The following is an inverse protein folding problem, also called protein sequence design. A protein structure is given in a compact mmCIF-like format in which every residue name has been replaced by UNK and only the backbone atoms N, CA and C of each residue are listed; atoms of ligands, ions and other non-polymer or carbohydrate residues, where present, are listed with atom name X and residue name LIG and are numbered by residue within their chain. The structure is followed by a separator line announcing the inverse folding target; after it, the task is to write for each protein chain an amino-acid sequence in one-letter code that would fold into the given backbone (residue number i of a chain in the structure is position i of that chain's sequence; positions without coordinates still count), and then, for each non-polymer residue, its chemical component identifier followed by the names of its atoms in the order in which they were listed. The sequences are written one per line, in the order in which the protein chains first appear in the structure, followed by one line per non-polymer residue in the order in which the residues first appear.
data_IF_363669394137
#
_entry.id   IF_363669394137
#
_cell.length_a   1.000
_cell.length_b   1.000
_cell.length_c   1.000
_cell.angle_alpha   90.00
_cell.angle_beta   90.00
_cell.angle_gamma   90.00
#
_symmetry.space_group_name_H-M   'P 1'
#
loop_
_entity.id
_entity.type
_entity.pdbx_description
1 polymer ?
#
# COMPACT_ATOMS: atom_id res chain seq x y z
N UNK A 1 3.17 -10.68 16.80
CA UNK A 1 3.97 -9.54 15.97
C UNK A 1 5.57 -9.22 17.03
N UNK A 2 5.10 -9.19 18.19
CA UNK A 2 6.18 -8.44 19.43
C UNK A 2 7.75 -9.03 18.96
N UNK A 3 7.50 -10.22 19.06
CA UNK A 3 8.80 -11.47 18.96
C UNK A 3 9.75 -10.69 18.16
N UNK A 4 9.23 -10.34 17.06
CA UNK A 4 10.10 -10.26 15.79
C UNK A 4 10.15 -8.46 15.76
N UNK A 5 9.37 -7.68 16.07
CA UNK A 5 9.40 -6.16 16.60
C UNK A 5 11.15 -6.35 17.62
N UNK A 6 11.33 -7.26 18.44
CA UNK A 6 12.73 -7.38 19.57
C UNK A 6 13.67 -7.42 18.98
N UNK A 7 13.21 -9.00 18.26
CA UNK A 7 14.77 -9.36 17.57
C UNK A 7 15.48 -8.36 16.43
N UNK A 8 14.49 -7.66 15.33
CA UNK A 8 14.72 -6.18 14.63
C UNK A 8 15.07 -5.73 15.06
N UNK A 9 14.31 -5.14 16.65
CA UNK A 9 15.62 -3.58 17.30
C UNK A 9 16.76 -3.91 18.01
N UNK A 10 16.72 -5.26 18.32
CA UNK A 10 17.81 -5.68 18.83
C UNK A 10 18.98 -6.06 18.15
N UNK A 11 18.78 -6.44 16.79
CA UNK A 11 19.52 -6.26 15.53
C UNK A 11 20.02 -5.18 14.72
N UNK A 12 18.86 -4.32 14.89
CA UNK A 12 19.24 -2.84 14.93
C UNK A 12 20.24 -2.07 15.49
N UNK A 13 20.33 -2.23 16.70
CA UNK A 13 20.78 -1.70 17.88
C UNK A 13 21.95 -1.99 17.83
N UNK A 14 22.43 -2.98 18.09
CA UNK A 14 23.80 -4.07 18.17
C UNK A 14 24.39 -3.31 16.70
N UNK A 15 23.92 -3.36 15.99
CA UNK A 15 24.74 -2.71 14.68
C UNK A 15 25.19 -1.00 15.20
N UNK A 16 26.44 -0.96 15.47
CA UNK A 16 27.12 -0.06 15.96
C UNK A 16 27.63 0.94 15.04
N UNK A 17 27.83 0.21 13.77
CA UNK A 17 28.40 1.19 12.70
C UNK A 17 27.79 2.76 12.58
N UNK A 18 29.03 3.67 12.64
CA UNK A 18 28.95 4.97 12.98
C UNK A 18 28.07 5.25 11.37
N UNK A 19 27.89 4.64 10.44
CA UNK A 19 27.02 4.93 8.94
C UNK A 19 25.87 4.78 9.20
N UNK A 20 25.83 3.38 9.75
CA UNK A 20 24.50 2.81 9.89
C UNK A 20 23.71 3.63 10.93
N UNK A 21 24.65 3.82 12.27
CA UNK A 21 23.54 4.96 12.66
C UNK A 21 23.11 6.83 12.01
N UNK A 22 24.20 7.05 11.24
CA UNK A 22 23.84 8.44 10.77
C UNK A 22 22.34 7.97 9.56
N UNK A 23 22.24 7.06 9.08
CA UNK A 23 21.42 6.90 8.12
C UNK A 23 19.90 6.18 9.05
N UNK A 24 19.87 5.81 10.18
CA UNK A 24 19.17 5.37 11.21
C UNK A 24 18.19 7.11 11.41
N UNK A 25 19.44 7.68 11.96
CA UNK A 25 18.89 9.12 12.22
C UNK A 25 18.06 9.86 11.27
N UNK A 26 18.74 9.87 10.10
CA UNK A 26 18.31 10.43 9.18
C UNK A 26 16.41 9.48 8.24
N UNK A 27 16.46 8.42 8.40
CA UNK A 27 15.69 7.88 8.08
C UNK A 27 14.22 8.41 9.49
N UNK A 28 15.00 8.31 10.64
CA UNK A 28 14.09 9.24 11.45
C UNK A 28 13.49 10.31 11.58
N UNK A 29 14.10 11.18 11.17
CA UNK A 29 13.67 12.36 10.59
C UNK A 29 12.91 12.49 9.41
N UNK A 30 13.46 11.39 8.25
CA UNK A 30 11.97 11.51 7.43
C UNK A 30 10.82 10.85 7.75
N UNK A 31 10.95 10.12 8.67
CA UNK A 31 9.96 9.09 9.18
C UNK A 31 8.66 10.55 10.07
N UNK A 32 9.17 11.62 10.84
CA UNK A 32 8.86 12.27 11.56
C UNK A 32 8.30 13.69 10.56
N UNK A 33 8.94 13.79 9.52
CA UNK A 33 8.43 14.87 8.03
C UNK A 33 7.49 14.53 7.52
N UNK A 34 7.05 12.68 7.92
CA UNK A 34 6.20 12.00 7.11
C UNK A 34 4.54 12.33 8.10
N UNK A 35 4.68 12.63 9.38
CA UNK A 35 4.25 13.17 9.96
C UNK A 35 3.83 14.88 10.07
N UNK A 36 4.83 15.32 9.61
CA UNK A 36 4.60 16.72 9.30
C UNK A 36 3.68 16.90 8.03
N UNK A 37 3.64 16.60 7.40
CA UNK A 37 3.76 16.31 5.83
C UNK A 37 2.00 15.79 6.01
N UNK A 38 1.82 14.76 6.89
CA UNK A 38 0.66 14.29 6.98
C UNK A 38 -0.83 15.22 7.19
N UNK A 39 0.05 16.04 9.01
CA UNK A 39 -0.95 17.15 9.32
C UNK A 39 -1.23 18.52 8.20
N UNK A 40 -0.22 18.50 7.57
CA UNK A 40 -0.75 19.80 6.22
C UNK A 40 -1.16 19.07 5.38
N UNK A 41 -1.56 17.68 4.85
CA UNK A 41 -2.30 17.67 4.12
C UNK A 41 -3.61 17.92 4.73
N UNK A 42 -3.91 17.12 6.09
CA UNK A 42 -5.01 17.00 6.57
C UNK A 42 -5.88 18.74 6.86
N UNK A 43 -4.65 19.41 6.81
CA UNK A 43 -5.14 20.69 7.05
C UNK A 43 -5.67 21.34 5.13
N UNK A 44 -4.98 21.11 4.73
CA UNK A 44 -5.30 21.46 3.16
C UNK A 44 -6.56 21.04 2.66
N UNK A 45 -7.18 20.18 3.14
CA UNK A 45 -8.97 19.12 3.37
C UNK A 45 -9.67 20.08 4.11
N UNK A 46 -9.37 20.98 4.65
CA UNK A 46 -10.11 21.90 5.51
C UNK A 46 -10.78 22.92 4.29
N UNK A 47 -10.25 23.54 3.38
CA UNK A 47 -10.37 23.93 2.06
C UNK A 47 -11.89 23.50 1.25
N UNK A 48 -12.35 21.83 1.60
CA UNK A 48 -12.89 21.14 0.67
C UNK A 48 -14.45 21.64 1.91
N UNK A 49 -14.60 21.98 2.69
CA UNK A 49 -15.41 22.34 3.62
C UNK A 49 -16.48 23.59 2.89
N UNK A 50 -15.32 24.20 2.39
CA UNK A 50 -16.17 25.68 1.31
C UNK A 50 -16.53 24.59 -0.24
N UNK A 51 -16.28 24.28 -1.03
CA UNK A 51 -16.39 23.38 -1.79
C UNK A 51 -17.77 22.31 -1.39
N UNK A 52 -17.98 22.48 -0.02
CA UNK A 52 -18.85 21.36 0.22
C UNK A 52 -20.31 22.14 0.75
N UNK A 53 -20.34 23.55 0.95
CA UNK A 53 -21.10 24.50 1.44
C UNK A 53 -21.64 24.77 -0.19
N UNK A 54 -20.84 25.04 -1.04
CA UNK A 54 -21.56 25.54 -2.60
C UNK A 54 -22.14 24.19 -3.45
N UNK A 55 -22.36 23.16 -2.45
CA UNK A 55 -23.23 22.08 -3.02
C UNK A 55 -24.47 22.76 -3.76
N UNK A 56 -25.25 22.94 -3.07
CA UNK A 56 -26.74 23.30 -2.93
C UNK A 56 -26.90 23.88 -4.32
N UNK A 57 -25.70 25.20 -4.81
CA UNK A 57 -25.89 25.98 -5.73
C UNK A 57 -25.63 25.61 -7.55
N UNK A 58 -23.79 24.87 -6.92
CA UNK A 58 -23.46 24.10 -7.87
C UNK A 58 -23.88 23.14 -8.59
N UNK A 59 -24.67 22.69 -7.81
CA UNK A 59 -25.33 20.96 -8.78
C UNK A 59 -26.52 21.30 -9.94
N UNK A 60 -27.48 21.98 -9.45
CA UNK A 60 -28.12 22.59 -10.41
C UNK A 60 -27.85 23.41 -11.32
N UNK A 61 -26.73 23.96 -11.93
CA UNK A 61 -26.26 25.10 -12.73
C UNK A 61 -25.58 23.66 -13.86
N UNK A 62 -24.80 22.61 -13.31
CA UNK A 62 -24.46 21.49 -13.85
C UNK A 62 -24.97 20.71 -14.49
N UNK A 63 -26.10 20.08 -13.73
CA UNK A 63 -27.32 19.13 -14.62
C UNK A 63 -27.85 19.76 -15.44
N UNK A 64 -28.42 21.25 -15.06
CA UNK A 64 -28.60 22.00 -16.08
C UNK A 64 -27.56 21.89 -18.09
N UNK A 65 -26.60 21.71 -17.40
CA UNK A 65 -25.45 22.09 -18.33
C UNK A 65 -25.31 20.46 -19.36
N UNK A 66 -25.19 19.71 -18.42
CA UNK A 66 -24.40 18.63 -19.01
C UNK A 66 -25.51 16.99 -18.69
N UNK A 67 -26.84 17.63 -17.84
CA UNK A 67 -27.63 16.62 -18.01
C UNK A 67 -27.50 15.29 -17.29
N UNK A 68 -26.29 15.09 -16.47
CA UNK A 68 -25.84 13.96 -15.51
C UNK A 68 -26.84 13.98 -14.50
N UNK A 69 -27.49 13.14 -14.10
CA UNK A 69 -28.05 12.55 -12.89
C UNK A 69 -27.16 11.96 -12.04
N UNK A 70 -25.94 12.02 -12.27
CA UNK A 70 -25.12 11.37 -11.44
C UNK A 70 -24.69 12.38 -10.26
N UNK A 71 -24.62 13.60 -10.46
CA UNK A 71 -24.63 14.93 -10.47
C UNK A 71 -25.30 15.19 -8.87
N UNK A 72 -26.81 14.26 -8.50
CA UNK A 72 -27.60 14.12 -7.59
C UNK A 72 -27.08 13.57 -6.23
N UNK A 73 -26.09 12.63 -6.85
CA UNK A 73 -25.34 11.64 -5.63
C UNK A 73 -24.89 12.57 -4.17
N UNK A 74 -25.75 12.36 -3.37
CA UNK A 74 -25.21 13.37 -1.56
C UNK A 74 -23.41 12.85 -1.14
N UNK A 75 -23.04 11.49 -1.81
CA UNK A 75 -21.71 11.56 -1.42
C UNK A 75 -20.55 12.17 -2.89
N UNK A 76 -20.71 12.68 -3.84
CA UNK A 76 -19.70 13.31 -5.06
C UNK A 76 -20.19 14.69 -4.36
N UNK A 77 -18.75 15.34 -4.25
CA UNK A 77 -18.40 16.57 -4.75
C UNK A 77 -18.52 17.11 -5.41
N UNK A 78 -19.30 17.76 -6.30
CA UNK A 78 -19.20 18.52 -7.82
C UNK A 78 -18.10 19.79 -7.49
N UNK A 79 -16.95 20.33 -8.04
CA UNK A 79 -16.33 21.30 -7.61
C UNK A 79 -16.01 21.86 -9.41
N UNK A 80 -15.39 22.57 -9.59
CA UNK A 80 -14.24 23.17 -10.42
C UNK A 80 -12.86 22.55 -10.39
N UNK A 81 -12.34 21.65 -11.74
CA UNK A 81 -11.27 21.33 -11.21
C UNK A 81 -9.86 22.25 -10.74
N UNK A 82 -9.74 23.52 -11.10
CA UNK A 82 -9.33 24.73 -11.04
C UNK A 82 -9.30 25.24 -10.18
N UNK A 83 -10.34 25.34 -9.13
CA UNK A 83 -10.66 25.96 -7.83
C UNK A 83 -9.11 25.54 -7.20
N UNK A 84 -9.12 26.56 -6.11
CA UNK A 84 -7.71 26.62 -5.13
C UNK A 84 -7.77 25.89 -4.41
N UNK A 85 -9.01 25.48 -3.76
CA UNK A 85 -9.12 24.17 -2.58
C UNK A 85 -8.64 22.93 -3.19
N UNK A 86 -9.39 22.48 -4.47
CA UNK A 86 -9.59 21.21 -5.21
C UNK A 86 -7.55 21.07 -5.72
N UNK A 87 -6.93 22.33 -6.16
CA UNK A 87 -5.69 21.96 -6.55
C UNK A 87 -4.28 21.85 -5.51
N UNK A 88 -5.16 22.73 -4.10
CA UNK A 88 -4.45 22.71 -2.86
C UNK A 88 -4.52 21.24 -3.13
N UNK A 89 -5.91 20.81 -2.44
CA UNK A 89 -5.94 19.38 -1.87
C UNK A 89 -4.95 18.03 -2.67
N UNK A 90 -5.81 18.43 -3.97
CA UNK A 90 -4.98 17.35 -5.22
C UNK A 90 -3.28 16.96 -4.79
N UNK A 91 -2.43 18.41 -5.26
CA UNK A 91 -0.98 18.45 -4.78
C UNK A 91 -0.79 18.43 -3.85
N UNK A 92 -1.16 18.37 -2.20
CA UNK A 92 -0.86 18.07 -1.13
C UNK A 92 -1.09 16.42 -0.82
N UNK A 93 -1.88 16.21 -1.31
CA UNK A 93 -2.13 14.46 -1.28
C UNK A 93 -0.72 13.71 -1.92
N UNK A 94 -1.12 13.97 -3.43
CA UNK A 94 0.38 13.96 -4.07
C UNK A 94 1.41 13.44 -3.62
N UNK A 95 1.93 14.81 -3.26
CA UNK A 95 2.87 15.26 -2.15
C UNK A 95 3.31 14.28 -0.97
N UNK A 96 2.22 13.94 -0.25
CA UNK A 96 2.35 12.62 0.86
C UNK A 96 2.17 11.57 0.49
N UNK A 97 1.62 10.81 -0.46
CA UNK A 97 1.74 9.86 -1.07
C UNK A 97 2.95 9.35 -1.50
N UNK A 98 3.63 9.73 -2.55
CA UNK A 98 4.71 10.30 -2.93
C UNK A 98 5.95 10.03 -1.85
N UNK A 99 5.75 11.29 -0.80
CA UNK A 99 6.47 11.53 0.40
C UNK A 99 6.65 9.72 1.25
N UNK A 100 5.49 9.32 1.55
CA UNK A 100 5.66 8.13 2.44
C UNK A 100 5.78 6.98 1.54
N UNK A 101 5.28 6.89 0.14
CA UNK A 101 5.37 5.56 0.14
C UNK A 101 7.04 5.27 -0.54
N UNK A 102 7.85 6.59 -1.00
CA UNK A 102 9.16 6.40 -0.64
C UNK A 102 9.80 6.35 0.54
N UNK A 103 9.50 6.87 1.61
CA UNK A 103 9.97 6.49 3.22
C UNK A 103 9.27 5.12 3.50
N UNK A 104 8.84 4.61 2.92
CA UNK A 104 8.06 3.22 3.35
C UNK A 104 9.43 2.34 2.86
N UNK A 105 9.49 2.48 1.65
CA UNK A 105 10.19 1.69 0.66
C UNK A 105 11.59 1.99 1.38
N UNK A 106 12.19 3.13 1.50
CA UNK A 106 14.04 3.55 2.14
C UNK A 106 14.19 2.52 3.50
N UNK A 107 12.78 2.48 4.02
CA UNK A 107 13.05 2.21 5.70
C UNK A 107 12.79 0.39 5.48
N UNK A 108 12.24 -0.05 4.44
CA UNK A 108 12.33 -1.66 4.32
C UNK A 108 13.70 -2.32 3.51
N UNK A 109 13.83 -1.02 2.43
CA UNK A 109 15.09 -1.76 1.86
C UNK A 109 16.56 -1.47 2.80
N UNK A 110 16.49 -0.27 3.66
CA UNK A 110 17.75 -0.84 4.75
C UNK A 110 16.96 -1.73 5.70
N UNK A 111 15.95 -2.09 6.03
CA UNK A 111 16.23 -2.87 7.41
C UNK A 111 16.42 -4.29 6.73
N UNK A 112 16.32 -5.00 4.91
CA UNK A 112 16.87 -5.50 4.52
C UNK A 112 18.22 -6.01 4.69
N UNK A 113 18.86 -4.62 4.00
CA UNK A 113 20.21 -4.79 4.00
C UNK A 113 21.16 -4.83 5.26
N UNK A 114 20.00 -4.07 6.78
CA UNK A 114 20.86 -4.20 7.97
C UNK A 114 20.69 -5.71 8.03
N UNK A 115 19.53 -6.26 7.65
CA UNK A 115 19.83 -7.97 7.93
C UNK A 115 20.42 -8.93 7.01
N UNK A 116 20.61 -8.53 5.68
CA UNK A 116 21.85 -9.16 5.12
C UNK A 116 23.15 -9.04 6.11
N UNK A 117 23.38 -7.72 5.75
CA UNK A 117 24.81 -7.96 6.71
C UNK A 117 24.60 -8.16 8.23
N UNK A 118 23.79 -8.67 8.82
CA UNK A 118 23.78 -9.54 10.22
C UNK A 118 23.73 -10.75 10.21
N UNK A 119 24.28 -11.49 8.91
CA UNK A 119 23.75 -12.92 8.79
C UNK A 119 24.94 -13.70 9.17
N UNK A 120 25.63 -13.28 9.78
CA UNK A 120 26.82 -14.01 10.65
C UNK A 120 26.54 -14.00 12.20
N UNK A 121 25.49 -12.94 12.63
CA UNK A 121 25.07 -13.35 13.99
C UNK A 121 23.56 -13.83 13.91
N UNK A 122 23.32 -14.25 13.03
CA UNK A 122 22.11 -14.60 13.42
C UNK A 122 21.44 -16.39 12.94
N UNK A 123 21.00 -17.24 13.62
CA UNK A 123 20.59 -18.38 13.21
C UNK A 123 19.67 -18.33 11.70
N UNK A 124 20.48 -19.21 10.68
CA UNK A 124 20.04 -19.41 9.51
C UNK A 124 18.21 -19.28 9.05
N UNK A 125 17.93 -20.31 9.86
CA UNK A 125 16.59 -19.98 10.24
C UNK A 125 15.42 -18.50 10.07
N UNK A 126 16.04 -17.97 11.45
CA UNK A 126 15.66 -16.69 11.88
C UNK A 126 16.20 -15.74 10.65
N UNK A 127 17.05 -15.71 10.05
CA UNK A 127 17.46 -14.86 9.19
C UNK A 127 16.46 -14.71 7.49
N UNK A 128 16.17 -16.60 7.63
CA UNK A 128 15.47 -16.60 6.60
C UNK A 128 13.66 -16.20 6.28
N UNK A 129 13.33 -16.37 7.57
CA UNK A 129 12.02 -15.73 7.72
C UNK A 129 12.29 -14.20 8.04
N UNK A 130 12.79 -13.48 8.48
CA UNK A 130 12.94 -12.47 8.82
C UNK A 130 13.17 -11.58 7.05
N UNK A 131 14.08 -12.31 6.72
CA UNK A 131 14.26 -11.75 4.65
C UNK A 131 12.94 -12.09 4.40
N UNK A 132 12.06 -12.85 4.48
CA UNK A 132 11.32 -12.79 3.97
C UNK A 132 10.01 -12.26 4.00
N UNK A 133 9.75 -11.82 5.45
CA UNK A 133 8.66 -11.17 5.97
C UNK A 133 8.77 -9.78 5.58
N UNK A 134 10.33 -8.77 5.74
CA UNK A 134 10.34 -7.84 5.05
C UNK A 134 10.34 -7.71 4.08
N UNK A 135 10.48 -8.99 2.57
CA UNK A 135 10.34 -8.37 1.25
C UNK A 135 9.03 -8.40 1.44
N UNK A 136 8.05 -9.30 1.97
CA UNK A 136 6.54 -9.21 1.77
C UNK A 136 6.33 -8.12 2.04
N UNK A 137 6.55 -7.01 3.13
CA UNK A 137 6.04 -6.05 3.51
C UNK A 137 6.50 -4.77 2.28
N UNK A 138 7.62 -4.83 2.20
CA UNK A 138 8.21 -3.92 0.42
C UNK A 138 7.18 -3.94 -0.36
N UNK A 139 6.99 -5.51 -0.74
CA UNK A 139 6.17 -5.94 -1.84
C UNK A 139 4.31 -5.32 -1.79
N UNK A 140 3.83 -5.03 -0.44
CA UNK A 140 2.82 -4.96 0.03
C UNK A 140 2.59 -3.43 -0.16
N UNK A 141 4.24 -2.48 0.13
CA UNK A 141 3.95 -1.20 0.14
C UNK A 141 3.64 -0.86 -1.11
N UNK A 142 4.76 -1.26 -2.00
CA UNK A 142 4.73 -0.76 -3.45
C UNK A 142 3.58 -1.38 -4.25
N UNK A 143 2.77 -2.39 -3.66
CA UNK A 143 1.33 -2.40 -4.43
C UNK A 143 0.19 -1.52 -4.50
N UNK A 144 0.36 -0.85 -2.21
CA UNK A 144 -0.23 0.19 -2.50
C UNK A 144 0.02 1.74 -2.84
N UNK A 145 1.24 1.84 -3.41
CA UNK A 145 1.66 2.78 -4.17
C UNK A 145 1.04 2.95 -5.14
N UNK A 146 0.98 1.77 -6.36
CA UNK A 146 0.84 1.92 -7.05
C UNK A 146 -0.88 1.84 -8.05
N UNK A 147 -1.43 0.94 -6.65
CA UNK A 147 -2.92 1.34 -6.71
C UNK A 147 -3.66 2.19 -6.36
N UNK A 148 -3.11 3.34 -5.40
CA UNK A 148 -3.83 4.68 -5.35
C UNK A 148 -2.71 5.64 -6.02
N UNK A 149 -1.56 5.45 -6.29
CA UNK A 149 -0.74 6.71 -7.44
C UNK A 149 -1.25 6.53 -9.10
N UNK A 150 -1.63 5.52 -9.36
CA UNK A 150 -2.31 5.07 -11.26
C UNK A 150 -3.49 5.67 -10.95
N UNK A 151 -4.82 5.16 -10.35
CA UNK A 151 -6.18 6.13 -10.63
C UNK A 151 -5.79 7.66 -10.18
N UNK A 152 -5.14 8.35 -9.34
CA UNK A 152 -4.74 9.79 -9.25
C UNK A 152 -4.53 10.39 -10.36
N UNK A 153 -3.16 9.80 -10.67
CA UNK A 153 -1.97 10.08 -11.93
C UNK A 153 -3.18 10.52 -12.96
N UNK A 154 -3.72 9.34 -13.33
CA UNK A 154 -4.71 9.15 -14.39
C UNK A 154 -6.13 10.34 -14.83
N UNK A 155 -6.72 10.54 -13.17
CA UNK A 155 -7.53 11.28 -13.56
C UNK A 155 -7.06 12.50 -13.48
N UNK A 156 -6.10 12.87 -12.64
CA UNK A 156 -5.53 14.37 -12.57
C UNK A 156 -4.91 14.20 -14.01
N UNK A 157 -4.15 13.84 -15.20
CA UNK A 157 -3.90 14.05 -16.54
C UNK A 157 -5.35 14.18 -17.18
N UNK A 158 -6.00 13.18 -17.10
CA UNK A 158 -7.79 13.20 -17.93
C UNK A 158 -8.40 14.81 -17.73
N UNK A 159 -7.90 15.23 -16.49
CA UNK A 159 -8.54 16.48 -16.46
C UNK A 159 -7.87 17.67 -16.58
N UNK A 160 -6.05 17.83 -16.81
CA UNK A 160 -5.51 18.72 -16.99
C UNK A 160 -5.34 18.56 -18.51
N UNK A 161 -4.78 17.72 -19.10
CA UNK A 161 -4.89 17.41 -21.04
C UNK A 161 -6.35 16.98 -21.76
N UNK A 162 -7.63 17.27 -21.17
CA UNK A 162 -8.56 16.80 -21.43
C UNK A 162 -9.14 15.58 -22.11
N UNK A 163 -8.60 14.67 -21.50
CA UNK A 163 -8.54 13.04 -22.20
C UNK A 163 -9.79 12.79 -21.53
N UNK A 164 -10.75 12.57 -23.12
CA UNK A 164 -12.34 12.33 -22.52
C UNK A 164 -12.62 10.41 -22.07
N UNK A 165 -12.74 10.43 -20.94
CA UNK A 165 -12.91 8.98 -20.17
C UNK A 165 -14.27 8.37 -20.33
N UNK A 166 -14.56 7.58 -21.37
CA UNK A 166 -15.83 6.76 -21.50
C UNK A 166 -17.09 6.87 -20.71
N UNK A 167 -16.17 6.43 -19.86
CA UNK A 167 -17.12 6.05 -18.19
C UNK A 167 -17.37 6.66 -16.79
N UNK A 168 -16.65 8.02 -17.49
CA UNK A 168 -16.70 9.24 -15.97
C UNK A 168 -15.53 8.89 -15.37
N UNK A 169 -14.76 7.72 -15.62
CA UNK A 169 -13.34 7.20 -14.75
C UNK A 169 -13.43 6.40 -13.56
N UNK A 170 -15.11 5.56 -13.37
CA UNK A 170 -15.63 4.64 -12.69
C UNK A 170 -14.67 3.64 -12.45
N UNK A 171 -14.18 3.33 -13.70
CA UNK A 171 -13.14 1.73 -13.27
C UNK A 171 -12.02 2.45 -12.40
N UNK A 172 -11.22 3.70 -12.20
CA UNK A 172 -10.28 3.99 -11.58
C UNK A 172 -10.79 3.86 -9.63
N UNK A 173 -11.89 4.22 -10.00
CA UNK A 173 -12.51 4.15 -8.51
C UNK A 173 -12.40 2.82 -8.40
N UNK A 174 -12.89 1.86 -8.97
CA UNK A 174 -12.96 0.16 -8.93
C UNK A 174 -11.62 -0.28 -8.47
N UNK A 175 -10.51 0.31 -9.14
CA UNK A 175 -9.35 -0.25 -8.82
C UNK A 175 -8.89 -0.14 -7.49
N UNK A 176 -9.27 1.39 -7.34
CA UNK A 176 -8.94 2.08 -6.08
C UNK A 176 -9.76 1.36 -5.09
N UNK A 177 -11.02 0.97 -4.84
CA UNK A 177 -11.94 0.32 -3.39
C UNK A 177 -10.99 -1.26 -3.72
N UNK A 178 -10.27 -1.47 -4.69
CA UNK A 178 -9.67 -3.00 -5.01
C UNK A 178 -8.25 -3.10 -4.09
N UNK A 179 -8.03 -2.32 -4.15
CA UNK A 179 -6.48 -2.09 -3.45
C UNK A 179 -6.35 -2.96 -2.34
N UNK A 180 -7.09 -3.24 -1.49
CA UNK A 180 -7.26 -3.85 0.12
C UNK A 180 -7.25 -5.63 -0.20
N UNK A 181 -7.72 -5.79 -1.32
CA UNK A 181 -8.19 -7.19 -2.25
C UNK A 181 -6.90 -7.94 -2.69
N UNK A 182 -6.28 -6.87 -3.72
CA UNK A 182 -4.85 -6.56 -4.19
C UNK A 182 -3.92 -6.86 -3.17
N UNK A 183 -3.62 -6.37 -2.10
CA UNK A 183 -2.77 -6.44 -0.95
C UNK A 183 -3.08 -8.01 -0.11
N UNK A 184 -3.99 -8.50 0.02
CA UNK A 184 -4.14 -9.44 1.17
C UNK A 184 -3.97 -10.49 0.20
N UNK A 185 -4.22 -10.56 -1.32
CA UNK A 185 -4.16 -11.35 -2.55
C UNK A 185 -2.05 -11.53 -2.25
N UNK A 186 -1.75 -10.79 -2.59
CA UNK A 186 -0.26 -10.51 -2.78
C UNK A 186 0.55 -10.77 -1.29
N UNK A 187 -0.16 -10.61 0.10
CA UNK A 187 0.48 -11.29 1.16
C UNK A 187 -0.17 -12.81 1.61
N UNK A 188 -1.24 -13.29 0.90
CA UNK A 188 -1.21 -15.09 0.98
C UNK A 188 -0.52 -15.41 0.01
N UNK A 189 -0.18 -14.59 -1.19
CA UNK A 189 0.72 -15.59 -2.16
C UNK A 189 2.12 -15.22 -2.12
N UNK A 190 2.65 -14.51 -1.26
CA UNK A 190 4.18 -14.33 -0.69
C UNK A 190 4.52 -14.91 0.53
N UNK A 191 3.10 -14.99 1.66
CA UNK A 191 3.96 -15.75 2.66
C UNK A 191 3.34 -17.19 3.02
N UNK A 192 4.40 -17.83 3.48
CA UNK A 192 4.65 -19.62 3.38
C UNK A 192 3.94 -19.91 4.20
N UNK A 193 3.47 -19.98 5.20
CA UNK A 193 2.59 -20.17 6.10
C UNK A 193 1.08 -19.96 5.66
N UNK A 194 1.05 -18.74 5.21
CA UNK A 194 -0.78 -18.63 4.46
C UNK A 194 -0.68 -19.66 3.56
N UNK A 195 0.06 -19.55 2.19
CA UNK A 195 -0.07 -20.53 1.20
C UNK A 195 -0.32 -21.92 1.85
N UNK A 196 0.59 -22.40 2.36
CA UNK A 196 0.17 -23.59 3.18
C UNK A 196 -1.08 -24.03 3.56
N UNK A 197 -1.53 -23.16 4.30
CA UNK A 197 -3.49 -22.74 5.06
C UNK A 197 -4.16 -22.69 3.87
N UNK A 198 -3.93 -21.79 2.62
CA UNK A 198 -4.74 -22.31 1.71
C UNK A 198 -4.74 -23.21 0.60
N UNK A 199 -3.90 -23.51 0.65
CA UNK A 199 -3.42 -25.15 -0.22
C UNK A 199 -4.09 -26.44 0.66
N UNK A 200 -4.15 -26.42 2.03
CA UNK A 200 -4.69 -27.26 2.77
C UNK A 200 -6.27 -27.39 2.59
N UNK A 201 -7.08 -25.73 2.91
CA UNK A 201 -8.33 -25.54 2.87
C UNK A 201 -8.78 -26.03 1.49
N UNK A 202 -7.78 -25.35 0.26
CA UNK A 202 -8.35 -25.87 -1.41
C UNK A 202 -8.67 -27.02 -1.87
N UNK A 203 -7.42 -27.75 -1.33
CA UNK A 203 -7.50 -29.30 -0.99
C UNK A 203 -8.81 -29.97 -0.65
N UNK A 204 -9.06 -29.61 0.84
CA UNK A 204 -10.05 -30.08 1.75
C UNK A 204 -11.11 -29.78 0.89
N UNK A 205 -11.80 -28.44 0.26
CA UNK A 205 -12.60 -28.20 -0.46
C UNK A 205 -12.77 -29.18 -1.82
N UNK A 206 -11.70 -29.21 -3.02
CA UNK A 206 -11.42 -30.44 -4.07
C UNK A 206 -11.33 -31.25 -3.41
N UNK A 207 -12.04 -32.16 -2.17
CA UNK A 207 -11.76 -33.33 -2.07
C UNK A 207 -12.93 -33.45 -1.50
N UNK A 208 -14.32 -32.68 -0.93
CA UNK A 208 -15.48 -32.62 -1.05
C UNK A 208 -16.63 -32.57 -2.24
N UNK A 209 -16.01 -32.12 -3.16
CA UNK A 209 -16.13 -32.00 -4.78
C UNK A 209 -15.40 -32.76 -5.24
N UNK A 210 -15.16 -34.09 -4.84
CA UNK A 210 -14.60 -35.31 -5.56
C UNK A 210 -13.60 -34.65 -6.90
N UNK A 211 -12.82 -33.48 -6.86
CA UNK A 211 -12.22 -33.20 -7.50
C UNK A 211 -10.18 -34.10 -6.84
N UNK A 212 -9.57 -34.40 -7.50
CA UNK A 212 -8.06 -34.78 -7.06
C UNK A 212 -7.38 -33.14 -6.80
N UNK A 213 -6.08 -33.68 -5.96
CA UNK A 213 -5.50 -32.98 -5.52
C UNK A 213 -4.72 -31.97 -5.91
N UNK A 214 -4.54 -30.63 -6.01
CA UNK A 214 -3.78 -29.75 -7.14
C UNK A 214 -2.64 -29.37 -6.39
N UNK A 215 -1.65 -30.51 -6.09
CA UNK A 215 -0.47 -29.98 -5.01
C UNK A 215 0.34 -29.04 -6.05
N UNK A 216 0.08 -28.89 -7.75
CA UNK A 216 1.09 -27.87 -8.50
C UNK A 216 0.91 -26.67 -8.59
N UNK A 217 0.35 -25.78 -7.82
CA UNK A 217 -0.70 -24.62 -8.12
C UNK A 217 0.63 -23.53 -7.44
N UNK A 218 0.96 -24.14 -6.29
CA UNK A 218 2.50 -23.54 -5.50
C UNK A 218 3.23 -24.82 -4.81
N UNK A 219 4.26 -24.54 -5.75
CA UNK A 219 5.53 -25.74 -5.12
C UNK A 219 6.06 -25.07 -3.60
N UNK A 220 5.84 -24.97 -2.60
CA UNK A 220 6.38 -24.98 -1.60
C UNK A 220 7.37 -26.13 -1.94
N UNK A 221 8.95 -24.97 -1.17
CA UNK A 221 9.86 -25.66 -1.76
C UNK A 221 10.20 -26.84 -0.65
N UNK A 222 10.84 -28.12 -1.31
CA UNK A 222 11.04 -29.11 -0.46
C UNK A 222 12.22 -28.72 0.81
N UNK A 223 13.01 -27.79 1.30
CA UNK A 223 13.54 -27.35 2.10
C UNK A 223 12.68 -27.07 3.03
N UNK A 224 11.29 -26.92 3.24
CA UNK A 224 10.77 -26.63 4.59
C UNK A 224 10.12 -27.94 5.07
N UNK A 225 9.90 -29.26 4.00
CA UNK A 225 9.79 -30.21 4.65
C UNK A 225 10.68 -31.30 5.82
N UNK A 226 12.08 -30.48 5.52
CA UNK A 226 12.66 -31.24 6.43
C UNK A 226 12.70 -30.33 8.11
N UNK A 227 12.08 -29.83 8.35
CA UNK A 227 11.99 -29.05 9.52
C UNK A 227 10.84 -30.09 10.50
N UNK A 228 10.17 -30.42 10.20
CA UNK A 228 9.40 -31.45 10.35
C UNK A 228 9.14 -33.12 10.99
N UNK A 229 10.30 -32.96 10.19
CA UNK A 229 11.25 -34.90 10.73
C UNK A 229 12.01 -34.58 11.82
N UNK A 230 12.26 -33.63 12.51
CA UNK A 230 13.00 -33.54 13.61
C UNK A 230 12.36 -33.05 14.91
N UNK A 231 10.90 -33.56 14.79
CA UNK A 231 10.60 -33.32 16.34
C UNK A 231 9.41 -34.51 16.56
#
# INVERSE_FOLDING_TARGET
MDLFHYRLKAISSMNTNPRNLKIRRFLQILVYLTYVILVLTAISYLGLLTVQSSQPTIKPMIFEKYHMSEVWCPKFLVSDPYSWPIILAICTTLVFIIFVGSVVLLCGAFTLVILLASRKDLSQHTLKVQKKFTTVLIVQAAVHVVFILGPIITIVASVYFDIFINDGGLVFFFVEAQQGTASTLVFISTHSVTKKSVNYVFNRVRKLLGLKDANNIWRVSKVELRSKSVV
#
